data_IF_350197795207
#
_entry.id   IF_350197795207
#
_cell.length_a   1.000
_cell.length_b   1.000
_cell.length_c   1.000
_cell.angle_alpha   90.00
_cell.angle_beta   90.00
_cell.angle_gamma   90.00
#
_symmetry.space_group_name_H-M   'P 1'
#
loop_
_entity.id
_entity.type
_entity.pdbx_description
1 polymer ?
#
# COMPACT_ATOMS: atom_id res chain seq x y z
N UNK A 1 -14.05 9.59 -13.36
CA UNK A 1 -13.75 9.91 -12.08
C UNK A 1 -12.51 10.35 -11.78
N UNK A 2 -11.40 11.81 -11.61
CA UNK A 2 -10.53 11.53 -10.78
C UNK A 2 -9.96 11.27 -8.97
N UNK A 3 -9.41 10.16 -8.73
CA UNK A 3 -9.23 10.34 -7.41
C UNK A 3 -8.74 10.80 -7.18
N UNK A 4 -8.70 11.97 -5.50
CA UNK A 4 -7.90 12.56 -5.44
C UNK A 4 -7.10 12.26 -4.81
N UNK A 5 -6.30 11.30 -4.71
CA UNK A 5 -5.08 10.66 -4.06
C UNK A 5 -3.67 11.53 -4.84
N UNK A 6 -3.02 12.03 -3.78
CA UNK A 6 -1.76 12.14 -4.23
C UNK A 6 -0.41 10.85 -4.38
N UNK A 7 0.42 11.07 -5.29
CA UNK A 7 1.20 10.64 -5.79
C UNK A 7 0.39 8.58 -5.90
N UNK A 8 -1.04 9.01 -6.89
CA UNK A 8 -1.52 7.54 -7.24
C UNK A 8 -1.04 7.16 -8.59
N UNK A 9 -1.00 5.62 -8.39
CA UNK A 9 -0.58 4.79 -8.98
C UNK A 9 -1.60 3.73 -9.57
N UNK A 10 -1.69 3.54 -11.18
CA UNK A 10 -2.38 2.40 -11.47
C UNK A 10 -1.36 1.29 -11.96
N UNK A 11 -0.76 0.25 -11.02
CA UNK A 11 0.68 -0.05 -11.04
C UNK A 11 0.07 -1.44 -11.92
N UNK A 12 -0.77 -2.54 -11.75
CA UNK A 12 -0.99 -4.06 -13.07
C UNK A 12 -2.89 -3.86 -12.67
N UNK A 13 -3.63 -4.42 -13.43
CA UNK A 13 -5.03 -4.75 -13.20
C UNK A 13 -5.46 -5.13 -11.85
N UNK A 14 -6.58 -3.95 -11.40
CA UNK A 14 -6.59 -4.00 -9.81
C UNK A 14 -6.01 -3.97 -8.96
N UNK A 15 -4.69 -3.09 -9.23
CA UNK A 15 -3.95 -2.22 -8.30
C UNK A 15 -3.36 -1.30 -7.93
N UNK A 16 -3.56 -0.58 -7.25
CA UNK A 16 -3.68 1.09 -6.81
C UNK A 16 -2.78 1.47 -5.60
N UNK A 17 -1.78 1.96 -5.99
CA UNK A 17 -0.90 2.49 -5.40
C UNK A 17 -0.74 4.23 -4.85
N UNK A 18 -1.16 4.65 -3.26
CA UNK A 18 -1.03 6.21 -3.62
C UNK A 18 -0.53 6.88 -2.03
N UNK A 19 -0.71 7.82 -1.93
CA UNK A 19 -0.65 8.72 -0.45
C UNK A 19 -1.69 8.93 -0.20
N UNK A 20 -1.85 9.68 0.69
CA UNK A 20 -2.98 10.46 1.89
C UNK A 20 -4.37 10.21 1.40
N UNK A 21 -5.26 9.18 1.93
CA UNK A 21 -6.41 9.24 1.38
C UNK A 21 -7.40 10.32 2.46
N UNK A 22 -8.20 11.41 2.24
CA UNK A 22 -9.09 11.83 2.81
C UNK A 22 -10.45 11.32 2.94
N UNK A 23 -11.42 11.86 3.95
CA UNK A 23 -12.95 11.29 3.27
C UNK A 23 -13.65 11.06 2.49
N UNK A 24 -13.47 12.77 1.60
CA UNK A 24 -13.86 12.81 0.07
C UNK A 24 -13.17 12.18 -0.94
N UNK A 25 -12.02 11.22 -1.04
CA UNK A 25 -11.23 10.41 -1.27
C UNK A 25 -11.28 9.17 -0.80
N UNK A 26 -11.84 8.40 -0.34
CA UNK A 26 -12.35 7.39 0.32
C UNK A 26 -13.65 7.47 -0.29
N UNK A 27 -14.77 7.90 -0.69
CA UNK A 27 -16.16 7.97 -1.29
C UNK A 27 -15.95 7.91 -2.81
N UNK A 28 -14.20 8.60 -3.81
CA UNK A 28 -14.20 8.26 -4.94
C UNK A 28 -13.96 7.03 -5.05
N UNK A 29 -12.96 6.28 -3.87
CA UNK A 29 -12.64 5.12 -4.11
C UNK A 29 -13.31 4.17 -4.49
N UNK A 30 -14.12 4.42 -3.58
CA UNK A 30 -15.65 3.18 -3.72
C UNK A 30 -16.70 3.32 -4.79
N UNK A 31 -16.20 5.26 -5.66
CA UNK A 31 -16.97 5.12 -7.17
C UNK A 31 -16.40 4.71 -7.97
N UNK A 32 -15.34 4.87 -7.99
CA UNK A 32 -14.07 4.16 -8.95
C UNK A 32 -14.26 2.70 -9.31
N UNK A 33 -15.01 1.74 -7.91
CA UNK A 33 -15.27 0.58 -7.73
C UNK A 33 -14.03 -0.35 -7.72
N UNK A 34 -13.30 0.51 -6.41
CA UNK A 34 -12.25 -0.11 -5.86
C UNK A 34 -13.21 -0.57 -4.54
N UNK A 35 -13.04 -2.04 -4.24
CA UNK A 35 -13.75 -3.35 -2.50
C UNK A 35 -12.64 -2.87 -2.04
N UNK A 36 -11.43 -3.05 -2.28
CA UNK A 36 -10.34 -3.63 -0.94
C UNK A 36 -9.16 -2.15 -0.41
N UNK A 37 -9.21 -1.62 0.92
CA UNK A 37 -8.60 -0.75 0.88
C UNK A 37 -7.38 -1.59 1.73
N UNK A 38 -6.04 -1.28 1.90
CA UNK A 38 -4.60 -1.52 2.71
C UNK A 38 -4.20 -0.12 2.92
N UNK A 39 -4.92 0.34 4.25
CA UNK A 39 -4.07 1.26 4.79
C UNK A 39 -2.81 0.96 5.80
N UNK A 40 -1.31 1.92 5.37
CA UNK A 40 -0.13 1.73 6.23
C UNK A 40 0.07 3.09 6.65
N UNK A 41 -0.71 3.81 6.90
CA UNK A 41 -0.69 4.99 7.64
C UNK A 41 -0.79 4.42 9.46
N UNK A 42 0.29 5.32 10.23
CA UNK A 42 -0.17 4.92 11.73
C UNK A 42 -1.36 5.79 12.04
N UNK A 43 -1.97 5.06 13.23
CA UNK A 43 -2.98 5.77 14.13
C UNK A 43 -2.98 7.31 14.24
N UNK A 44 -1.99 7.70 14.16
CA UNK A 44 -1.48 9.49 14.38
C UNK A 44 -1.33 9.99 12.77
N UNK A 45 -1.18 9.45 12.20
CA UNK A 45 -1.02 10.08 11.30
C UNK A 45 -2.41 10.53 9.58
N UNK A 46 -3.36 9.93 10.87
CA UNK A 46 -5.01 9.91 9.74
C UNK A 46 -5.49 11.11 9.74
N UNK A 47 -5.10 12.24 9.88
CA UNK A 47 -5.32 13.90 10.45
C UNK A 47 -7.15 13.71 10.92
N UNK A 48 -7.02 12.88 12.03
CA UNK A 48 -8.30 13.18 13.06
C UNK A 48 -9.73 12.49 13.01
N UNK A 49 -9.65 11.80 10.91
CA UNK A 49 -11.23 10.82 10.93
C UNK A 49 -10.62 9.32 11.13
N UNK A 50 -11.69 8.88 11.20
CA UNK A 50 -11.73 7.56 11.33
C UNK A 50 -12.09 6.82 10.14
N UNK A 51 -10.81 6.33 9.16
CA UNK A 51 -10.59 5.75 8.27
C UNK A 51 -11.82 4.46 7.75
N UNK A 52 -11.54 3.77 9.08
CA UNK A 52 -12.09 2.13 9.14
C UNK A 52 -13.61 2.46 9.30
N UNK A 53 -14.05 3.34 10.44
CA UNK A 53 -15.79 3.44 10.30
C UNK A 53 -15.96 3.85 8.77
N UNK A 54 -15.85 5.23 8.17
CA UNK A 54 -16.35 5.54 7.08
C UNK A 54 -15.62 4.18 5.82
N UNK A 55 -14.58 3.36 5.63
CA UNK A 55 -14.97 2.52 5.13
C UNK A 55 -15.95 1.85 5.35
N UNK A 56 -16.29 1.17 6.41
CA UNK A 56 -17.46 0.40 6.84
C UNK A 56 -18.67 0.68 6.37
N UNK A 57 -19.12 2.07 6.59
CA UNK A 57 -20.28 2.86 5.93
C UNK A 57 -19.77 2.67 4.49
N UNK A 58 -19.01 2.75 3.98
CA UNK A 58 -19.19 2.92 2.27
C UNK A 58 -18.59 1.19 1.87
N UNK A 59 -19.55 0.18 2.82
CA UNK A 59 -19.09 -1.16 2.27
C UNK A 59 -17.76 -1.55 1.45
N UNK A 60 -16.53 -1.09 2.01
CA UNK A 60 -15.19 -1.44 1.14
C UNK A 60 -14.88 -2.09 2.76
N UNK A 61 -13.85 -3.52 2.32
CA UNK A 61 -12.88 -3.98 2.96
C UNK A 61 -12.21 -3.14 2.81
N UNK A 62 -12.03 -3.30 5.02
CA UNK A 62 -10.83 -2.38 5.11
C UNK A 62 -9.58 -3.27 6.00
N UNK A 63 -8.42 -3.14 5.50
CA UNK A 63 -7.26 -3.32 6.59
C UNK A 63 -6.37 -2.64 6.97
N UNK A 64 -5.77 -2.32 7.93
CA UNK A 64 -5.03 -1.44 8.74
C UNK A 64 -3.70 -2.52 8.80
N UNK A 65 -2.82 -1.86 8.11
CA UNK A 65 -1.16 -2.70 8.28
C UNK A 65 -0.10 -1.58 8.46
N UNK A 66 -0.34 -0.74 9.66
CA UNK A 66 0.80 0.19 9.81
C UNK A 66 2.36 0.17 9.69
N UNK A 67 3.29 1.32 9.12
CA UNK A 67 4.13 0.99 8.73
C UNK A 67 4.72 2.55 9.62
N UNK A 68 5.47 2.33 10.87
CA UNK A 68 5.57 3.16 11.39
C UNK A 68 7.00 3.86 10.61
N UNK A 69 8.11 2.85 10.73
CA UNK A 69 9.28 2.88 10.15
C UNK A 69 9.87 2.17 9.76
N UNK A 70 11.49 2.20 9.56
CA UNK A 70 12.38 1.33 9.20
C UNK A 70 12.48 -0.13 9.48
N UNK A 71 11.94 0.00 11.09
CA UNK A 71 11.76 -1.61 11.94
C UNK A 71 10.74 -2.54 11.29
N UNK A 72 9.16 -1.46 10.39
CA UNK A 72 8.28 -2.55 9.97
C UNK A 72 8.56 -2.85 8.47
N UNK A 73 9.40 -2.13 8.24
CA UNK A 73 10.35 -2.81 6.68
C UNK A 73 10.27 -4.43 7.05
N UNK A 74 9.87 -5.57 7.65
CA UNK A 74 10.49 -6.51 8.24
C UNK A 74 9.46 -7.85 7.09
N UNK A 75 9.96 -8.68 7.25
CA UNK A 75 9.47 -10.63 6.53
C UNK A 75 7.88 -10.13 7.11
N UNK A 76 7.73 -10.47 8.15
CA UNK A 76 6.49 -10.57 9.02
C UNK A 76 5.16 -9.20 8.15
N UNK A 77 5.55 -8.25 8.02
CA UNK A 77 4.59 -6.87 7.08
C UNK A 77 4.63 -7.51 6.07
N UNK A 78 5.40 -8.03 5.04
CA UNK A 78 5.60 -8.15 3.57
C UNK A 78 4.79 -9.54 3.78
N UNK A 79 4.60 -10.61 4.31
CA UNK A 79 3.95 -11.60 4.44
C UNK A 79 2.32 -11.49 5.36
N UNK A 80 2.33 -10.32 6.07
CA UNK A 80 0.94 -9.85 6.62
C UNK A 80 0.15 -9.19 4.68
N UNK A 81 0.72 -7.90 4.18
CA UNK A 81 0.89 -7.38 2.82
C UNK A 81 0.44 -8.87 1.81
N UNK A 82 1.49 -9.57 1.59
CA UNK A 82 0.96 -10.87 0.62
C UNK A 82 -0.68 -11.73 0.93
N UNK A 83 -0.54 -11.87 1.83
CA UNK A 83 -2.01 -12.53 2.50
C UNK A 83 -3.63 -11.53 2.30
N UNK A 84 -3.01 -10.24 2.31
CA UNK A 84 -4.10 -9.33 2.78
C UNK A 84 -4.26 -9.15 0.41
N UNK A 85 -3.08 -8.96 -0.16
CA UNK A 85 -3.50 -8.79 -1.31
C UNK A 85 -4.36 -10.23 -2.23
N UNK A 86 -3.87 -11.53 -1.32
CA UNK A 86 -4.66 -12.99 -1.43
C UNK A 86 -5.67 -12.92 -1.59
N UNK A 87 -6.07 -12.33 -0.20
CA UNK A 87 -7.56 -12.60 0.06
C UNK A 87 -8.68 -11.49 -0.86
N UNK A 88 -7.73 -10.37 -1.15
CA UNK A 88 -9.05 -9.88 -2.45
C UNK A 88 -8.84 -10.22 -3.72
N UNK A 89 -8.07 -11.06 -4.31
CA UNK A 89 -8.22 -12.00 -5.07
C UNK A 89 -8.06 -10.91 -6.56
N UNK A 90 -8.81 -11.37 -7.22
CA UNK A 90 -9.21 -10.57 -8.65
C UNK A 90 -9.72 -9.19 -8.12
N UNK A 91 -10.14 -8.78 -7.04
CA UNK A 91 -10.65 -7.11 -6.40
C UNK A 91 -9.80 -6.12 -6.81
N UNK A 92 -10.03 -4.87 -6.84
CA UNK A 92 -10.02 -3.44 -7.13
C UNK A 92 -9.03 -3.23 -5.67
N UNK A 93 -8.08 -3.46 -5.37
CA UNK A 93 -7.39 -2.87 -4.32
C UNK A 93 -6.72 -1.90 -4.64
N UNK A 94 -6.24 -0.62 -3.25
CA UNK A 94 -6.32 0.44 -2.67
C UNK A 94 -4.93 0.10 -2.31
N UNK A 95 -3.61 0.03 -2.28
CA UNK A 95 -2.76 0.37 -0.98
C UNK A 95 -2.22 1.61 -0.67
N UNK A 96 -2.14 2.48 0.23
CA UNK A 96 -2.01 3.11 0.43
C UNK A 96 -1.00 3.76 1.78
N UNK A 97 -0.61 4.86 1.70
CA UNK A 97 0.20 5.12 3.24
C UNK A 97 0.09 7.20 2.90
N UNK A 98 1.06 7.86 3.68
CA UNK A 98 1.37 9.02 3.39
C UNK A 98 1.62 9.91 1.83
N UNK A 99 2.95 8.96 1.41
CA UNK A 99 2.87 9.41 0.34
C UNK A 99 3.46 8.40 -0.60
N UNK A 100 2.75 7.32 -0.28
CA UNK A 100 3.07 5.98 -1.37
C UNK A 100 4.55 5.48 -0.85
N UNK A 101 5.15 6.00 -0.69
CA UNK A 101 7.07 5.17 -0.66
C UNK A 101 6.80 4.29 0.15
N UNK A 102 5.81 3.81 1.61
CA UNK A 102 5.68 2.95 2.36
C UNK A 102 5.41 1.89 1.38
N UNK A 103 4.23 2.13 0.98
CA UNK A 103 3.87 1.13 -0.25
C UNK A 103 4.52 0.81 -0.69
N UNK A 104 5.64 1.22 -1.75
CA UNK A 104 6.39 1.01 -2.63
C UNK A 104 7.48 -0.09 -1.76
N UNK A 105 8.07 0.49 -0.70
CA UNK A 105 9.23 -0.39 -0.01
C UNK A 105 8.19 -1.62 0.49
N UNK A 106 7.50 -1.97 0.84
CA UNK A 106 6.91 -3.63 1.58
C UNK A 106 6.64 -4.13 0.30
N UNK A 107 6.32 -3.70 -1.33
CA UNK A 107 5.90 -4.28 -2.25
C UNK A 107 7.18 -5.22 -2.75
N UNK A 108 8.12 -4.07 -2.60
CA UNK A 108 10.13 -4.60 -3.22
C UNK A 108 10.39 -5.73 -2.17
N UNK A 109 10.08 -5.65 -0.97
CA UNK A 109 10.28 -6.33 0.27
C UNK A 109 9.06 -8.08 -0.17
N UNK A 110 8.14 -7.76 -0.25
CA UNK A 110 6.83 -9.26 -0.47
C UNK A 110 7.42 -9.37 -1.81
N UNK A 111 7.99 -8.67 -3.00
CA UNK A 111 8.72 -9.50 -4.15
C UNK A 111 9.94 -10.57 -3.78
N UNK A 112 10.88 -9.67 -2.85
CA UNK A 112 11.82 -10.63 -2.88
C UNK A 112 12.01 -11.84 -1.79
N UNK A 113 11.57 -11.52 -0.50
CA UNK A 113 11.75 -12.27 0.53
C UNK A 113 10.69 -13.47 0.52
N UNK A 114 9.36 -13.10 -0.25
CA UNK A 114 7.97 -13.58 0.07
C UNK A 114 7.64 -14.94 -1.48
N UNK A 115 7.67 -13.60 -2.76
CA UNK A 115 7.95 -14.19 -4.03
C UNK A 115 8.65 -14.68 -4.87
N UNK A 116 10.30 -14.68 -3.92
CA UNK A 116 11.37 -15.03 -4.25
C UNK A 116 12.06 -14.46 -5.68
N UNK A 117 11.83 -13.49 -6.13
CA UNK A 117 12.59 -12.81 -6.83
C UNK A 117 13.61 -12.16 -6.95
N UNK A 118 14.36 -12.33 -7.53
CA UNK A 118 16.12 -11.92 -7.59
C UNK A 118 15.75 -10.11 -7.33
N UNK A 119 16.68 -9.71 -6.18
CA UNK A 119 16.68 -8.20 -5.12
C UNK A 119 16.64 -7.29 -6.09
N UNK A 120 17.19 -7.39 -7.66
CA UNK A 120 17.34 -6.21 -8.48
C UNK A 120 15.83 -6.06 -8.98
N UNK A 121 14.99 -7.31 -9.47
CA UNK A 121 13.67 -7.25 -9.96
C UNK A 121 12.93 -6.64 -9.03
N UNK A 122 12.86 -6.91 -7.33
CA UNK A 122 12.08 -6.44 -6.15
C UNK A 122 12.23 -5.50 -5.79
N UNK A 123 13.46 -4.57 -6.68
CA UNK A 123 13.46 -3.35 -6.19
C UNK A 123 12.64 -2.37 -7.67
N UNK A 124 12.56 -3.24 -8.78
CA UNK A 124 11.53 -2.20 -9.55
C UNK A 124 10.54 -2.60 -9.37
N UNK A 125 10.04 -3.30 -8.96
CA UNK A 125 8.35 -4.40 -8.11
C UNK A 125 8.46 -2.48 -7.34
N UNK A 126 8.91 -2.42 -6.14
CA UNK A 126 9.02 -1.38 -5.79
C UNK A 126 8.91 0.30 -6.04
N UNK A 127 9.88 0.18 -7.05
CA UNK A 127 9.92 1.72 -8.02
C UNK A 127 8.08 1.40 -8.45
N UNK A 128 7.91 0.59 -9.30
CA UNK A 128 6.70 0.60 -9.55
C UNK A 128 5.47 1.06 -8.69
N UNK A 129 5.57 0.37 -7.22
CA UNK A 129 4.44 0.58 -6.61
C UNK A 129 5.08 2.38 -5.63
N UNK A 130 5.91 3.00 -6.55
CA UNK A 130 5.88 4.65 -5.55
C UNK A 130 7.36 4.88 -4.54
N UNK A 131 8.26 3.49 -4.52
CA UNK A 131 9.19 3.47 -3.83
C UNK A 131 10.24 5.05 -4.43
N UNK A 132 10.42 5.33 -3.25
CA UNK A 132 11.54 6.64 -3.54
C UNK A 132 12.71 7.16 -1.92
N UNK A 133 12.10 7.97 -1.13
CA UNK A 133 13.01 7.80 0.04
C UNK A 133 13.84 6.82 0.50
N UNK A 134 12.86 5.58 0.34
CA UNK A 134 13.02 4.36 1.20
C UNK A 134 13.84 3.72 0.58
N UNK A 135 14.27 3.46 -0.71
CA UNK A 135 15.00 2.65 -1.60
C UNK A 135 16.66 2.35 -1.07
N UNK A 136 17.08 3.36 -0.38
CA UNK A 136 18.57 2.98 -0.05
C UNK A 136 18.19 1.67 1.15
N UNK A 137 17.49 2.56 1.93
CA UNK A 137 17.69 1.26 3.05
C UNK A 137 16.93 -0.25 2.54
N UNK A 138 15.90 -0.14 1.76
CA UNK A 138 15.31 -1.39 1.05
C UNK A 138 16.73 -2.00 0.17
N UNK A 139 17.60 -1.11 -0.94
CA UNK A 139 18.35 -1.85 -0.96
C UNK A 139 19.22 -2.33 -0.06
N UNK A 140 19.73 -2.40 1.01
CA UNK A 140 20.08 -2.71 2.11
C UNK A 140 19.62 -4.12 2.90
N UNK A 141 18.06 -3.95 3.00
CA UNK A 141 17.75 -4.88 3.46
C UNK A 141 17.41 -6.26 2.54
N UNK A 142 17.79 -6.01 1.15
CA UNK A 142 17.29 -7.28 0.41
C UNK A 142 18.90 -7.34 -0.52
N UNK A 143 19.98 -7.31 0.35
CA UNK A 143 21.45 -7.53 -0.09
C UNK A 143 21.51 -7.08 -1.16
N UNK A 144 21.70 -5.53 -1.84
CA UNK A 144 22.06 -4.93 -3.20
C UNK A 144 23.04 -3.84 -2.66
#
# INVERSE_FOLDING_TARGET
MSLSIPNLLFVEPNHYAGGYVSPEALEQVKAAGITHVIDMLPDNEHGGFDEAGLAGELGLFYAHLPILGGHDLSRDNAEALDRLLAEAGDSKVLVHCMSGNRVGALFALRAHWVQGLPAVEALQVGRRYGLTKLEPLVIQLIGL
#
